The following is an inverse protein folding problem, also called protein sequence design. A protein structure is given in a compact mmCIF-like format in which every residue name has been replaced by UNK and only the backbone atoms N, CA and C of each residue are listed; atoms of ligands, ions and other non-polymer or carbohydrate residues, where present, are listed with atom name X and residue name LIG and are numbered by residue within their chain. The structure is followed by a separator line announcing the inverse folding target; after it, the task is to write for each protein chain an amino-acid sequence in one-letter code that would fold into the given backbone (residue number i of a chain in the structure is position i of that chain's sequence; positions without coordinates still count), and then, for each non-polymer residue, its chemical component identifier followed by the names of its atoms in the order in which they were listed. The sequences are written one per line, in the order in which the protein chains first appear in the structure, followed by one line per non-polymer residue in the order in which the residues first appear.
data_IF_290401139580
#
_entry.id   IF_290401139580
#
_cell.length_a   1.000
_cell.length_b   1.000
_cell.length_c   1.000
_cell.angle_alpha   90.00
_cell.angle_beta   90.00
_cell.angle_gamma   90.00
#
_symmetry.space_group_name_H-M   'P 1'
#
loop_
_entity.id
_entity.type
_entity.pdbx_description
1 polymer ?
#
# COMPACT_ATOMS: atom_id res chain seq x y z
N UNK A 1 -22.60 -4.11 7.18
CA UNK A 1 -21.13 -4.53 6.09
C UNK A 1 -20.20 -3.71 6.93
N UNK A 2 -19.25 -4.07 8.04
CA UNK A 2 -18.34 -3.82 8.98
C UNK A 2 -16.84 -4.32 8.78
N UNK A 3 -16.24 -3.53 8.02
CA UNK A 3 -14.62 -4.04 7.39
C UNK A 3 -13.55 -3.86 8.47
N UNK A 4 -14.05 -3.19 9.54
CA UNK A 4 -12.53 -2.60 10.45
C UNK A 4 -11.62 -1.28 10.19
N UNK A 5 -11.81 -1.77 9.23
CA UNK A 5 -10.44 -0.45 8.37
C UNK A 5 -10.59 -0.46 6.90
N UNK A 6 -10.30 0.37 6.39
CA UNK A 6 -10.46 1.09 5.19
C UNK A 6 -8.91 1.78 4.69
N UNK A 7 -8.65 1.77 3.43
CA UNK A 7 -7.74 2.33 2.57
C UNK A 7 -8.41 3.78 1.81
N UNK A 8 -8.35 4.71 2.42
CA UNK A 8 -8.76 5.99 2.23
C UNK A 8 -8.23 7.00 1.06
N UNK A 9 -8.55 6.95 -0.02
CA UNK A 9 -7.97 8.07 -1.34
C UNK A 9 -9.42 8.86 -1.17
N UNK A 10 -8.83 10.16 -1.55
CA UNK A 10 -9.30 11.26 -2.17
C UNK A 10 -8.53 11.84 -3.38
N UNK A 11 -9.37 12.95 -3.82
CA UNK A 11 -9.06 13.24 -5.27
C UNK A 11 -7.68 13.75 -5.75
N UNK A 12 -7.10 14.16 -4.68
CA UNK A 12 -5.45 14.76 -5.08
C UNK A 12 -4.48 12.99 -4.79
N UNK A 13 -4.75 12.25 -4.11
CA UNK A 13 -4.08 11.22 -4.38
C UNK A 13 -3.88 10.67 -5.85
N UNK A 14 -5.08 10.62 -6.48
CA UNK A 14 -5.23 10.47 -7.81
C UNK A 14 -4.45 11.13 -9.09
N UNK A 15 -4.86 12.42 -8.73
CA UNK A 15 -4.22 13.47 -9.45
C UNK A 15 -2.75 13.02 -9.34
N UNK A 16 -1.74 13.09 -8.08
CA UNK A 16 -0.72 12.40 -7.57
C UNK A 16 -0.22 11.55 -8.32
N UNK A 17 -1.28 9.98 -8.33
CA UNK A 17 -0.49 8.82 -8.72
C UNK A 17 -1.01 9.15 -10.44
N UNK A 18 -1.10 9.81 -11.03
CA UNK A 18 -1.45 9.80 -12.72
C UNK A 18 -0.60 11.13 -12.82
N UNK A 19 0.17 12.04 -11.78
CA UNK A 19 1.54 12.95 -12.48
C UNK A 19 2.72 12.18 -12.20
N UNK A 20 2.77 10.65 -11.03
CA UNK A 20 3.26 9.86 -11.31
C UNK A 20 3.88 8.69 -12.47
N UNK A 21 2.52 9.15 -12.90
CA UNK A 21 2.60 8.13 -14.01
C UNK A 21 2.56 8.84 -15.40
N UNK A 22 3.31 10.05 -15.60
CA UNK A 22 3.72 10.75 -16.57
C UNK A 22 3.12 11.42 -17.21
N UNK A 23 1.80 12.08 -16.57
CA UNK A 23 0.25 12.90 -16.97
C UNK A 23 1.22 14.49 -16.83
N UNK A 24 0.98 14.83 -18.12
CA UNK A 24 1.26 16.64 -18.30
C UNK A 24 0.53 17.41 -17.72
N UNK A 25 0.57 18.82 -17.55
CA UNK A 25 -0.71 19.59 -17.15
C UNK A 25 -1.44 20.07 -18.15
N UNK A 26 -1.43 19.56 -19.74
CA UNK A 26 -2.84 19.34 -20.48
C UNK A 26 -3.28 18.33 -20.57
N UNK A 27 -2.71 17.22 -20.38
CA UNK A 27 -3.95 16.14 -19.85
C UNK A 27 -4.38 16.03 -18.73
N UNK A 28 -3.73 16.54 -17.52
CA UNK A 28 -4.42 16.60 -16.25
C UNK A 28 -5.88 18.36 -15.90
N UNK A 29 -5.88 18.57 -17.05
CA UNK A 29 -7.25 19.38 -17.30
C UNK A 29 -8.31 18.59 -17.67
N UNK A 30 -8.24 17.73 -18.33
CA UNK A 30 -9.19 16.52 -18.83
C UNK A 30 -9.62 15.89 -17.11
N UNK A 31 -8.70 15.70 -16.33
CA UNK A 31 -9.19 15.02 -15.41
C UNK A 31 -10.05 15.86 -13.65
N UNK A 32 -9.24 17.09 -13.85
CA UNK A 32 -9.92 17.72 -12.64
C UNK A 32 -10.65 19.38 -13.55
N UNK A 33 -11.20 19.83 -12.75
CA UNK A 33 -12.31 21.22 -12.93
C UNK A 33 -10.79 22.55 -13.10
N UNK A 34 -10.53 22.74 -11.78
CA UNK A 34 -8.95 23.15 -11.54
C UNK A 34 -7.66 23.07 -12.01
N UNK A 35 -6.71 23.92 -12.06
CA UNK A 35 -5.05 23.34 -12.83
C UNK A 35 -4.82 23.06 -11.66
N UNK A 36 -4.16 21.63 -12.14
CA UNK A 36 -3.55 20.88 -10.68
C UNK A 36 -2.01 21.09 -11.39
N UNK A 37 -1.22 20.98 -10.31
CA UNK A 37 0.13 21.14 -10.80
C UNK A 37 1.15 19.86 -9.56
N UNK A 38 1.39 18.90 -10.68
CA UNK A 38 2.18 18.01 -9.98
C UNK A 38 2.71 18.12 -9.39
N UNK A 39 3.04 17.18 -7.81
CA UNK A 39 3.99 17.26 -7.09
C UNK A 39 5.87 16.75 -7.95
N UNK A 40 6.37 17.53 -7.47
CA UNK A 40 8.03 17.33 -7.60
C UNK A 40 8.30 15.34 -7.78
N UNK A 41 7.76 14.95 -6.73
CA UNK A 41 7.91 13.77 -6.97
C UNK A 41 6.89 12.83 -6.47
N UNK A 42 5.93 11.72 -6.55
CA UNK A 42 4.95 11.14 -6.11
C UNK A 42 6.08 9.36 -6.07
N UNK A 43 5.92 8.66 -5.37
CA UNK A 43 6.22 7.08 -5.33
C UNK A 43 4.79 6.83 -6.04
N UNK A 44 4.67 6.19 -7.04
CA UNK A 44 3.35 5.37 -7.60
C UNK A 44 3.15 4.59 -6.67
N UNK A 45 4.04 3.72 -6.00
CA UNK A 45 3.77 2.65 -5.20
C UNK A 45 3.05 3.01 -3.81
N UNK A 46 2.99 3.92 -3.54
CA UNK A 46 2.77 4.74 -1.88
C UNK A 46 0.64 5.26 -2.52
N UNK A 47 0.49 5.27 -3.83
CA UNK A 47 -0.76 5.08 -3.82
C UNK A 47 -1.43 4.38 -2.64
N UNK A 48 -2.12 4.82 -2.15
CA UNK A 48 -2.94 4.26 -0.42
C UNK A 48 -4.12 2.65 -1.21
N UNK A 49 -3.71 2.03 -2.04
CA UNK A 49 -4.78 0.85 -2.16
C UNK A 49 -4.66 -0.29 -1.98
N UNK A 50 -6.08 -0.63 -1.68
CA UNK A 50 -5.66 -1.82 -0.26
C UNK A 50 -4.95 -2.96 -1.04
N UNK A 51 -4.83 -3.25 -2.36
CA UNK A 51 -3.43 -4.28 -2.72
C UNK A 51 -1.86 -3.61 -2.86
N UNK A 52 -1.38 -4.32 -2.71
CA UNK A 52 0.28 -4.03 -3.06
C UNK A 52 0.89 -4.86 -4.38
N UNK A 53 1.56 -4.35 -5.36
CA UNK A 53 1.86 -4.79 -6.29
C UNK A 53 3.58 -3.86 -6.72
N UNK A 54 4.51 -4.90 -6.65
CA UNK A 54 5.90 -4.29 -6.73
C UNK A 54 6.46 -4.95 -8.54
N UNK A 55 6.75 -4.38 -9.10
CA UNK A 55 6.91 -4.67 -10.28
C UNK A 55 7.84 -4.97 -10.91
N UNK A 56 9.49 -4.30 -10.27
CA UNK A 56 10.27 -4.75 -10.45
C UNK A 56 11.30 -4.81 -9.41
N UNK A 57 11.41 -6.08 -8.64
CA UNK A 57 12.12 -5.99 -7.38
C UNK A 57 13.47 -7.00 -7.88
N UNK A 58 14.24 -5.84 -8.14
CA UNK A 58 16.03 -6.67 -8.05
C UNK A 58 16.84 -7.08 -6.99
N UNK A 59 17.94 -7.73 -7.03
CA UNK A 59 18.13 -9.05 -6.45
C UNK A 59 18.83 -7.74 -4.96
N UNK A 60 19.80 -7.12 -5.70
CA UNK A 60 19.98 -6.28 -4.77
C UNK A 60 18.91 -4.89 -3.85
N UNK A 61 18.28 -5.00 -4.23
CA UNK A 61 16.69 -3.43 -4.33
C UNK A 61 16.52 -3.74 -2.99
N UNK A 62 15.74 -3.02 -1.67
CA UNK A 62 14.78 -3.16 -0.89
C UNK A 62 14.12 -2.09 -1.37
N UNK A 63 12.69 -2.62 -1.53
CA UNK A 63 11.46 -1.57 -1.67
C UNK A 63 10.80 -1.46 -0.25
N UNK A 64 10.57 0.01 -0.59
CA UNK A 64 9.94 0.43 0.03
C UNK A 64 8.36 1.09 0.37
N UNK A 65 7.13 0.65 0.75
CA UNK A 65 5.79 0.91 0.67
C UNK A 65 4.97 1.21 1.40
N UNK A 66 4.57 2.28 1.64
CA UNK A 66 3.49 2.81 2.80
C UNK A 66 1.96 2.96 2.54
N UNK A 67 1.27 2.70 3.35
CA UNK A 67 -0.02 2.49 3.31
C UNK A 67 -0.82 2.94 4.69
N UNK A 68 -1.64 3.81 4.71
CA UNK A 68 -2.42 4.49 5.28
C UNK A 68 -3.69 3.61 5.61
N UNK A 69 -4.04 3.51 6.73
CA UNK A 69 -5.60 2.52 7.03
C UNK A 69 -6.51 3.55 8.24
N UNK A 70 -7.45 3.35 7.83
CA UNK A 70 -8.56 4.28 8.81
C UNK A 70 -9.18 3.37 9.41
N UNK A 71 -9.42 3.70 11.01
CA UNK A 71 -10.47 2.69 11.56
C UNK A 71 -11.74 3.13 11.36
N UNK A 72 -12.80 2.54 10.62
CA UNK A 72 -14.04 2.40 10.43
C UNK A 72 -14.95 1.20 11.16
N UNK A 73 -14.27 0.70 12.43
CA UNK A 73 -15.26 -0.12 13.46
C UNK A 73 -14.67 0.59 15.03
N UNK A 74 -15.28 -0.14 15.84
CA UNK A 74 -14.83 0.46 17.32
C UNK A 74 -13.40 0.39 17.66
N UNK A 75 -12.67 0.96 18.97
CA UNK A 75 -11.94 1.05 19.13
C UNK A 75 -10.84 -0.55 18.88
N UNK A 76 -9.46 -0.37 19.01
CA UNK A 76 -9.18 -1.63 19.27
C UNK A 76 -7.49 -1.79 18.39
N UNK A 77 -7.03 -3.13 18.34
CA UNK A 77 -5.74 -2.82 18.37
C UNK A 77 -5.55 -4.24 17.14
N UNK A 78 -4.92 -3.52 15.98
CA UNK A 78 -4.55 -4.82 14.70
C UNK A 78 -3.43 -5.15 14.79
N UNK A 79 -3.56 -6.52 14.49
CA UNK A 79 -1.78 -7.27 14.98
C UNK A 79 -2.03 -7.49 12.92
N UNK A 80 -0.33 -7.39 12.52
CA UNK A 80 0.01 -7.70 11.25
C UNK A 80 0.07 -9.25 11.02
N UNK A 81 -0.22 -10.28 10.34
CA UNK A 81 0.62 -11.24 10.06
C UNK A 81 0.20 -11.15 8.58
N UNK A 82 1.25 -11.84 8.08
CA UNK A 82 2.17 -11.80 6.61
C UNK A 82 2.69 -13.24 6.32
N UNK A 83 1.73 -13.37 4.93
CA UNK A 83 2.27 -14.69 4.06
C UNK A 83 3.19 -14.12 3.29
N UNK A 84 4.55 -14.26 2.91
CA UNK A 84 5.53 -13.73 2.43
C UNK A 84 5.62 -14.20 0.87
N UNK A 85 5.13 -13.33 0.02
CA UNK A 85 5.84 -13.96 -1.63
C UNK A 85 7.06 -15.31 -1.36
N UNK A 86 6.69 -16.15 -2.23
CA UNK A 86 7.25 -16.91 -2.08
C UNK A 86 9.22 -16.13 -2.98
N UNK A 87 10.17 -16.65 -2.02
CA UNK A 87 11.24 -15.74 -2.28
C UNK A 87 12.10 -13.98 -1.68
N UNK A 88 10.93 -13.55 -1.44
CA UNK A 88 10.63 -12.43 -0.93
C UNK A 88 10.19 -12.61 0.69
N UNK A 89 11.65 -11.85 1.31
CA UNK A 89 11.08 -10.77 2.93
C UNK A 89 10.01 -10.16 2.67
N UNK A 90 9.24 -9.88 3.42
CA UNK A 90 8.22 -9.08 4.00
C UNK A 90 8.51 -8.58 5.09
N UNK A 91 8.87 -6.96 5.89
CA UNK A 91 9.13 -6.69 7.03
C UNK A 91 7.64 -5.54 6.93
N UNK A 92 6.77 -5.37 8.26
CA UNK A 92 5.71 -4.76 7.96
C UNK A 92 6.40 -3.54 9.71
N UNK A 93 6.33 -2.43 9.76
CA UNK A 93 5.81 -1.35 10.61
C UNK A 93 5.69 -0.38 10.91
N UNK A 94 4.41 -0.52 11.81
CA UNK A 94 4.93 -1.03 12.88
C UNK A 94 4.25 -2.56 13.07
N UNK A 95 4.26 -3.49 13.68
CA UNK A 95 3.70 -4.31 13.47
C UNK A 95 2.14 -4.96 14.34
N UNK A 96 1.72 -3.98 14.85
CA UNK A 96 0.65 -3.61 15.62
C UNK A 96 0.38 -2.25 15.42
N UNK A 97 -1.17 -1.75 15.51
CA UNK A 97 -1.60 -0.59 14.83
C UNK A 97 -2.81 -0.34 16.23
N UNK A 98 -2.69 0.23 17.17
CA UNK A 98 -3.87 0.69 17.88
C UNK A 98 -4.87 2.24 17.51
N UNK A 99 -6.13 2.13 17.68
CA UNK A 99 -6.72 3.15 17.21
C UNK A 99 -7.90 3.39 18.68
N UNK A 100 -7.69 4.38 18.86
CA UNK A 100 -8.60 4.55 20.10
C UNK A 100 -9.85 5.36 19.61
N UNK A 101 -10.29 5.83 18.86
CA UNK A 101 -11.61 6.28 18.18
C UNK A 101 -11.58 6.04 16.48
N UNK A 102 -13.12 6.05 16.27
CA UNK A 102 -13.54 5.99 14.64
C UNK A 102 -13.00 7.00 14.06
N UNK A 103 -12.26 6.51 12.71
CA UNK A 103 -11.68 7.96 11.82
C UNK A 103 -9.95 8.05 11.82
N UNK A 104 -9.95 7.18 13.43
CA UNK A 104 -8.24 7.34 13.12
C UNK A 104 -7.45 6.70 12.31
N UNK A 105 -7.04 7.93 11.88
CA UNK A 105 -5.61 6.95 10.39
C UNK A 105 -4.47 6.36 11.12
N UNK A 106 -3.62 5.36 11.15
CA UNK A 106 -2.42 5.15 11.32
C UNK A 106 -1.94 4.32 9.45
N UNK A 107 -0.76 5.08 9.79
CA UNK A 107 0.60 4.97 8.59
C UNK A 107 1.32 3.42 9.03
N UNK A 108 1.35 3.25 7.93
CA UNK A 108 2.44 1.57 8.37
C UNK A 108 3.29 1.32 7.04
N UNK A 109 4.38 1.22 6.62
CA UNK A 109 5.51 0.56 5.97
C UNK A 109 5.58 -0.84 5.53
N UNK A 110 5.59 -1.13 4.41
CA UNK A 110 5.89 -2.55 3.78
C UNK A 110 7.30 -2.30 3.55
N UNK A 111 8.30 -3.27 3.69
CA UNK A 111 9.44 -3.55 3.06
C UNK A 111 9.52 -4.92 2.42
N UNK A 112 10.27 -4.84 1.28
CA UNK A 112 10.64 -6.15 0.44
C UNK A 112 11.62 -6.41 0.17
N UNK A 113 12.52 -7.24 0.12
CA UNK A 113 13.48 -7.64 -0.08
C UNK A 113 13.63 -9.13 -0.51
N UNK A 114 14.37 -9.18 -1.68
CA UNK A 114 14.69 -10.81 -1.86
C UNK A 114 16.05 -11.79 -1.19
N UNK A 115 15.16 -12.63 -1.15
CA UNK A 115 15.85 -13.36 -0.42
C UNK A 115 16.52 -14.93 -1.16
N UNK A 116 15.55 -15.29 -2.01
CA UNK A 116 16.12 -16.29 -3.03
C UNK A 116 15.87 -16.05 -4.59
N UNK A 117 16.64 -15.92 -5.53
CA UNK A 117 16.70 -15.56 -6.71
C UNK A 117 15.77 -16.98 -7.05
N UNK A 118 14.54 -16.46 -7.45
CA UNK A 118 13.18 -17.37 -8.37
C UNK A 118 13.58 -17.15 -9.45
N UNK A 119 12.78 -18.05 -10.44
CA UNK A 119 12.50 -18.14 -12.18
C UNK A 119 11.95 -17.02 -12.06
N UNK A 120 12.16 -15.98 -13.00
CA UNK A 120 11.08 -14.59 -14.07
C UNK A 120 9.97 -14.79 -13.57
N UNK A 121 9.18 -13.86 -13.33
CA UNK A 121 7.69 -14.02 -12.96
C UNK A 121 7.01 -13.16 -11.79
N UNK A 122 6.19 -13.75 -11.48
CA UNK A 122 4.75 -13.54 -10.45
C UNK A 122 5.19 -13.99 -9.42
N UNK A 123 5.27 -13.53 -8.32
CA UNK A 123 4.95 -14.33 -6.66
C UNK A 123 3.86 -13.87 -5.99
N UNK A 124 3.67 -14.21 -4.86
CA UNK A 124 2.31 -13.83 -4.75
C UNK A 124 2.06 -14.54 -2.88
N UNK A 125 1.64 -13.18 -2.47
CA UNK A 125 1.16 -13.78 -0.64
C UNK A 125 0.22 -12.46 -0.27
N UNK A 126 0.19 -12.07 1.28
CA UNK A 126 -1.04 -11.40 1.19
C UNK A 126 -0.09 -10.60 3.20
N UNK A 127 -0.87 -9.84 2.85
CA UNK A 127 -0.64 -9.22 4.54
C UNK A 127 -2.12 -9.09 5.01
N UNK A 128 -2.43 -9.51 6.33
CA UNK A 128 -3.65 -9.74 7.16
C UNK A 128 -3.75 -8.78 8.61
N UNK A 129 -4.15 -7.57 8.98
CA UNK A 129 -4.63 -6.84 10.03
C UNK A 129 -5.31 -8.07 10.23
N UNK A 130 -5.70 -8.46 11.68
CA UNK A 130 -7.13 -8.78 12.52
C UNK A 130 -6.57 -8.02 14.29
N UNK A 131 -7.75 -7.92 14.43
CA UNK A 131 -8.47 -7.30 15.80
C UNK A 131 -8.65 -8.55 16.77
N UNK A 132 -8.66 -9.74 16.25
CA UNK A 132 -9.47 -10.41 16.66
C UNK A 132 -11.21 -10.99 16.00
N UNK A 133 -11.63 -9.97 15.89
CA UNK A 133 -13.04 -9.40 15.29
C UNK A 133 -13.14 -9.46 13.60
N UNK A 134 -12.29 -8.70 13.16
CA UNK A 134 -12.45 -7.78 11.84
C UNK A 134 -10.83 -8.91 11.37
N UNK A 135 -10.71 -9.20 10.20
CA UNK A 135 -9.69 -9.45 8.98
C UNK A 135 -9.87 -8.84 7.86
N UNK A 136 -8.79 -7.78 7.92
CA UNK A 136 -8.32 -7.01 6.73
C UNK A 136 -7.44 -7.70 6.12
N UNK A 137 -7.49 -7.91 4.61
CA UNK A 137 -6.24 -8.52 3.74
C UNK A 137 -5.72 -8.01 2.93
N UNK A 138 -4.87 -7.85 2.76
CA UNK A 138 -4.18 -7.12 1.02
C UNK A 138 -2.98 -7.80 0.49
N UNK A 139 -3.55 -8.22 -0.79
CA UNK A 139 -2.55 -9.03 -1.52
C UNK A 139 -1.68 -8.16 -1.52
N UNK A 140 0.04 -9.23 -1.72
CA UNK A 140 0.78 -8.91 -2.23
C UNK A 140 1.31 -9.55 -3.65
N UNK A 141 1.53 -8.85 -4.61
CA UNK A 141 2.27 -9.15 -5.97
C UNK A 141 3.69 -8.87 -6.21
N UNK A 142 4.44 -9.34 -6.40
CA UNK A 142 5.71 -9.09 -6.55
C UNK A 142 6.53 -9.74 -7.88
N UNK A 143 6.93 -8.90 -8.46
CA UNK A 143 7.65 -9.44 -9.98
C UNK A 143 9.27 -9.58 -10.06
N UNK A 144 9.79 -10.63 -9.87
CA UNK A 144 10.93 -10.58 -10.00
C UNK A 144 11.70 -10.15 -11.04
N UNK A 145 12.99 -9.73 -11.03
CA UNK A 145 13.94 -9.47 -12.42
C UNK A 145 14.52 -10.08 -12.81
#
# INVERSE_FOLDING_TARGET
MDPGLVYDLNIVDYLNFLCAHGYNQTQMKMFSRKPYICPKSYNMLDFNYPSITVPNLGKHFVQEVTRTVTNVGSPGTYRVQVNEPHGIFVLIKPRSLTFNEVGEKKTFKIIFKVTKPTSSGYVFGHLLWSDGRHKVMSPLVVKHN
#
